data_IF_899504383526
#
_entry.id   IF_899504383526
#
_cell.length_a   1.000
_cell.length_b   1.000
_cell.length_c   1.000
_cell.angle_alpha   90.00
_cell.angle_beta   90.00
_cell.angle_gamma   90.00
#
_symmetry.space_group_name_H-M   'P 1'
#
loop_
_entity.id
_entity.type
_entity.pdbx_description
1 polymer ?
#
# COMPACT_ATOMS: atom_id res chain seq x y z
N UNK A 1 -0.04 -13.85 35.30
CA UNK A 1 -0.27 -12.40 35.35
C UNK A 1 1.15 -11.35 34.24
N UNK A 2 1.30 -11.16 33.71
CA UNK A 2 2.38 -9.93 32.69
C UNK A 2 2.01 -8.90 33.58
N UNK A 3 3.08 -8.43 34.53
CA UNK A 3 3.11 -6.75 35.24
C UNK A 3 3.59 -5.89 34.17
N UNK A 4 2.73 -4.54 33.94
CA UNK A 4 2.73 -3.52 32.75
C UNK A 4 4.01 -3.11 33.56
N UNK A 5 5.13 -3.73 32.58
CA UNK A 5 6.74 -2.98 32.65
C UNK A 5 6.75 -2.11 31.47
N UNK A 6 7.11 -0.55 31.18
CA UNK A 6 7.18 0.22 29.87
C UNK A 6 9.11 0.58 30.15
N UNK A 7 9.74 -0.49 28.84
CA UNK A 7 10.98 0.14 28.98
C UNK A 7 10.98 1.59 28.09
N UNK A 8 12.25 2.22 28.79
CA UNK A 8 12.26 3.61 28.69
C UNK A 8 14.19 3.77 28.79
N UNK A 9 14.45 4.10 27.49
CA UNK A 9 15.68 5.09 27.95
C UNK A 9 17.08 4.46 28.37
N UNK A 10 18.17 5.27 27.74
CA UNK A 10 19.61 5.03 28.60
C UNK A 10 19.62 5.31 30.14
N UNK A 11 19.91 4.88 30.74
CA UNK A 11 19.80 4.99 32.47
C UNK A 11 20.59 6.66 33.04
N UNK A 12 20.90 7.68 31.71
CA UNK A 12 20.68 9.08 32.10
C UNK A 12 19.30 10.00 31.72
N UNK A 13 18.55 9.39 30.99
CA UNK A 13 17.12 10.09 30.10
C UNK A 13 15.54 9.21 31.10
N UNK A 14 16.12 8.40 32.27
CA UNK A 14 14.88 7.87 32.84
C UNK A 14 13.76 9.07 32.97
N UNK A 15 12.40 9.16 32.16
CA UNK A 15 11.42 10.38 32.30
C UNK A 15 10.88 9.98 34.00
N UNK A 16 11.03 11.40 34.72
CA UNK A 16 10.71 11.67 35.94
C UNK A 16 9.47 11.35 36.81
N UNK A 17 8.49 11.12 35.29
CA UNK A 17 7.38 10.66 36.00
C UNK A 17 6.18 9.73 35.49
N UNK A 18 6.03 8.75 36.22
CA UNK A 18 5.02 7.84 35.79
C UNK A 18 4.72 7.21 37.33
N UNK A 19 4.73 7.97 38.74
CA UNK A 19 3.85 7.28 39.94
C UNK A 19 2.63 7.38 39.79
N UNK A 20 1.83 7.88 38.90
CA UNK A 20 0.53 8.84 38.81
C UNK A 20 -0.39 7.09 38.09
N UNK A 21 0.54 5.63 37.70
CA UNK A 21 -0.22 5.13 36.94
C UNK A 21 -0.29 3.66 37.78
N UNK A 22 0.71 3.18 38.73
CA UNK A 22 0.79 2.64 39.27
C UNK A 22 1.86 0.74 38.60
N UNK A 23 2.55 1.75 37.33
CA UNK A 23 3.63 1.27 36.24
C UNK A 23 5.00 1.45 36.92
N UNK A 24 5.91 0.00 36.85
CA UNK A 24 7.51 0.41 37.31
C UNK A 24 7.83 0.74 36.22
N UNK A 25 8.86 1.73 36.05
CA UNK A 25 9.64 2.23 34.57
C UNK A 25 11.26 1.38 34.81
N UNK A 26 11.54 0.08 34.09
CA UNK A 26 13.00 -0.20 33.95
C UNK A 26 13.37 0.22 32.80
N UNK A 27 15.02 0.22 33.15
CA UNK A 27 15.42 0.39 31.87
C UNK A 27 15.98 -0.64 30.93
N UNK A 28 16.25 -0.36 30.01
CA UNK A 28 17.00 -1.29 29.08
C UNK A 28 17.71 -2.22 29.39
N UNK A 29 18.26 -1.61 30.12
CA UNK A 29 19.80 -2.08 30.39
C UNK A 29 19.15 -3.04 31.65
N UNK A 30 18.52 -2.71 32.76
CA UNK A 30 18.05 -3.56 33.28
C UNK A 30 17.57 -4.65 33.36
N UNK A 31 16.41 -4.52 32.52
CA UNK A 31 15.84 -5.66 31.95
C UNK A 31 16.64 -6.74 31.60
N UNK A 32 17.47 -6.28 30.45
CA UNK A 32 17.98 -6.92 29.73
C UNK A 32 19.20 -7.99 30.91
N UNK A 33 19.85 -7.29 31.78
CA UNK A 33 20.25 -7.39 33.20
C UNK A 33 19.89 -8.53 33.37
N UNK A 34 18.50 -8.89 34.24
CA UNK A 34 17.42 -9.27 34.49
C UNK A 34 17.40 -10.65 33.96
N UNK A 35 16.62 -10.33 32.44
CA UNK A 35 17.04 -11.81 31.70
C UNK A 35 18.22 -12.52 31.80
N UNK A 36 19.23 -11.94 31.92
CA UNK A 36 20.92 -12.53 32.00
C UNK A 36 20.76 -13.66 33.51
N UNK A 37 20.03 -12.70 34.49
CA UNK A 37 19.92 -13.35 35.67
C UNK A 37 18.88 -14.34 35.57
N UNK A 38 18.02 -14.33 34.54
CA UNK A 38 16.89 -15.02 34.72
C UNK A 38 17.42 -16.73 34.62
N UNK A 39 16.61 -17.61 35.56
CA UNK A 39 16.58 -18.85 35.69
C UNK A 39 15.77 -19.84 34.25
N UNK A 40 14.94 -18.68 33.98
CA UNK A 40 13.64 -19.43 33.21
C UNK A 40 14.03 -19.75 31.90
N UNK A 41 14.03 -20.95 31.72
CA UNK A 41 13.99 -21.99 30.33
C UNK A 41 13.29 -21.07 29.57
N UNK A 42 14.38 -20.87 28.02
CA UNK A 42 13.81 -20.13 27.07
C UNK A 42 12.88 -21.28 26.54
N UNK A 43 11.78 -20.61 26.17
CA UNK A 43 10.20 -20.98 25.50
C UNK A 43 10.13 -20.16 24.13
N UNK A 44 10.57 -21.05 23.20
CA UNK A 44 10.32 -20.39 21.74
C UNK A 44 8.58 -20.64 21.48
N UNK A 45 7.97 -19.70 20.73
CA UNK A 45 6.77 -20.53 20.13
C UNK A 45 6.59 -21.22 18.97
N UNK A 46 5.65 -22.24 18.85
CA UNK A 46 5.61 -23.16 17.94
C UNK A 46 4.64 -22.49 16.88
N UNK A 47 4.73 -22.78 15.59
CA UNK A 47 4.22 -22.71 14.44
C UNK A 47 2.85 -22.03 15.06
N UNK A 48 2.25 -23.07 15.41
CA UNK A 48 0.75 -22.70 15.36
C UNK A 48 0.07 -21.78 16.78
N UNK A 49 1.08 -21.21 17.29
CA UNK A 49 0.92 -20.14 18.38
C UNK A 49 0.30 -18.89 18.05
N UNK A 50 -0.54 -18.29 18.48
CA UNK A 50 -0.80 -17.00 17.92
C UNK A 50 -0.11 -16.29 18.10
N UNK A 51 0.47 -15.48 16.94
CA UNK A 51 1.46 -13.92 16.60
C UNK A 51 0.81 -13.11 16.87
N UNK A 52 -0.26 -12.37 16.39
CA UNK A 52 -0.73 -11.53 16.73
C UNK A 52 -2.38 -11.58 16.45
N UNK A 53 -3.09 -10.74 16.42
CA UNK A 53 -4.58 -10.37 16.30
C UNK A 53 -4.32 -8.83 15.58
N UNK A 54 -4.58 -9.13 14.16
CA UNK A 54 -4.29 -7.52 13.46
C UNK A 54 -6.06 -7.21 13.20
N UNK A 55 -6.49 -6.04 13.56
CA UNK A 55 -7.71 -5.43 13.46
C UNK A 55 -7.72 -4.98 12.37
N UNK A 56 -9.44 -5.36 11.29
CA UNK A 56 -9.50 -5.23 10.08
C UNK A 56 -10.86 -4.14 10.07
N UNK A 57 -10.97 -2.99 9.53
CA UNK A 57 -11.99 -2.43 9.12
C UNK A 57 -12.83 -3.11 8.33
N UNK A 58 -13.74 -3.75 8.09
CA UNK A 58 -14.30 -4.46 7.17
C UNK A 58 -15.75 -3.31 6.92
N UNK A 59 -15.98 -3.64 5.27
CA UNK A 59 -17.50 -2.72 5.14
C UNK A 59 -18.79 -2.75 5.91
N UNK A 60 -18.67 -3.40 7.32
CA UNK A 60 -19.27 -3.66 8.27
C UNK A 60 -19.16 -2.04 9.55
N UNK A 61 -17.75 -1.70 9.27
CA UNK A 61 -17.76 -0.60 10.23
C UNK A 61 -17.11 -1.31 11.57
N UNK A 62 -17.69 -2.10 12.20
CA UNK A 62 -17.44 -3.02 13.49
C UNK A 62 -15.72 -3.48 12.86
N UNK A 63 -14.94 -3.48 13.62
CA UNK A 63 -12.92 -3.71 13.85
C UNK A 63 -13.10 -5.09 13.86
N UNK A 64 -13.10 -6.14 13.19
CA UNK A 64 -12.76 -7.30 13.52
C UNK A 64 -11.26 -7.91 13.52
N UNK A 65 -10.55 -8.87 14.35
CA UNK A 65 -9.45 -9.35 15.05
C UNK A 65 -9.06 -10.62 14.07
N UNK A 66 -8.35 -10.15 12.91
CA UNK A 66 -7.87 -11.78 12.29
C UNK A 66 -6.88 -12.37 12.83
N UNK A 67 -7.28 -13.61 13.33
CA UNK A 67 -6.07 -14.14 14.46
C UNK A 67 -4.67 -14.96 13.19
N UNK A 68 -3.96 -14.42 13.48
CA UNK A 68 -2.47 -14.83 12.80
C UNK A 68 -1.84 -16.11 13.50
N UNK A 69 -1.29 -16.64 13.13
CA UNK A 69 -0.16 -17.87 13.98
C UNK A 69 1.16 -17.18 13.63
N UNK A 70 2.17 -17.59 14.18
CA UNK A 70 3.32 -17.94 13.92
C UNK A 70 3.92 -18.51 11.98
N UNK A 71 3.46 -19.68 12.55
CA UNK A 71 3.54 -20.23 10.51
C UNK A 71 2.51 -19.60 9.58
N UNK A 72 1.33 -18.94 9.79
CA UNK A 72 0.68 -18.00 8.68
C UNK A 72 1.99 -16.67 8.20
N UNK A 73 2.66 -16.16 9.32
CA UNK A 73 3.37 -14.51 8.83
C UNK A 73 4.63 -15.69 7.96
N UNK A 74 5.49 -16.67 8.65
CA UNK A 74 6.37 -17.10 8.09
C UNK A 74 6.40 -17.57 6.82
N UNK A 75 5.24 -18.46 6.88
CA UNK A 75 4.63 -19.10 5.00
C UNK A 75 4.43 -17.72 4.32
N UNK A 76 3.89 -17.19 4.31
CA UNK A 76 3.91 -15.91 3.78
C UNK A 76 5.11 -14.96 3.39
N UNK A 77 5.94 -14.70 4.41
CA UNK A 77 7.21 -13.99 4.18
C UNK A 77 7.79 -14.75 3.31
N UNK A 78 8.07 -15.92 3.68
CA UNK A 78 9.29 -17.58 2.74
C UNK A 78 9.06 -17.45 1.48
N UNK A 79 7.28 -17.62 0.97
CA UNK A 79 6.85 -16.97 -0.42
C UNK A 79 7.28 -15.94 -0.87
N UNK A 80 7.24 -15.10 -0.60
CA UNK A 80 7.60 -13.41 -1.26
C UNK A 80 9.11 -13.63 -1.30
N UNK A 81 9.69 -14.05 -0.40
CA UNK A 81 10.93 -14.01 -0.29
C UNK A 81 11.77 -15.12 -1.54
N UNK A 82 10.78 -15.91 -2.39
CA UNK A 82 11.18 -16.41 -3.19
C UNK A 82 11.68 -15.26 -4.57
N UNK A 83 10.46 -14.30 -5.01
CA UNK A 83 10.07 -12.94 -5.73
C UNK A 83 11.05 -11.60 -5.52
N UNK A 84 11.51 -11.60 -4.14
CA UNK A 84 12.12 -10.21 -3.82
C UNK A 84 12.94 -10.31 -3.06
N UNK A 85 14.22 -10.05 -3.65
CA UNK A 85 15.71 -10.31 -3.04
C UNK A 85 15.79 -8.65 -2.08
N UNK A 86 16.37 -9.64 -0.85
CA UNK A 86 16.72 -8.23 -0.20
C UNK A 86 18.37 -8.78 0.26
N UNK A 87 19.08 -7.93 1.01
CA UNK A 87 20.52 -7.52 1.21
C UNK A 87 20.46 -7.17 2.54
N UNK A 88 21.66 -7.20 2.93
CA UNK A 88 21.84 -7.43 4.71
C UNK A 88 22.41 -5.97 4.42
N UNK A 89 23.02 -5.68 3.25
CA UNK A 89 23.23 -3.41 2.69
C UNK A 89 22.23 -2.72 2.64
N UNK A 90 20.88 -3.42 2.71
CA UNK A 90 19.62 -2.14 2.53
C UNK A 90 19.34 -1.75 4.17
N UNK A 91 18.54 -0.56 3.87
CA UNK A 91 17.96 0.09 4.39
C UNK A 91 16.69 0.35 4.23
N UNK A 92 15.77 0.21 5.10
CA UNK A 92 14.18 0.73 5.22
C UNK A 92 14.24 1.26 5.97
N UNK A 93 13.00 2.28 5.67
CA UNK A 93 12.26 3.16 6.08
C UNK A 93 10.88 3.13 7.11
N UNK A 94 10.60 2.56 8.59
CA UNK A 94 9.23 2.18 8.83
C UNK A 94 8.65 3.48 9.36
N UNK A 95 7.78 3.41 8.59
CA UNK A 95 6.65 4.77 8.69
C UNK A 95 5.26 4.24 8.72
N UNK A 96 5.20 3.25 8.01
CA UNK A 96 3.83 2.33 7.77
C UNK A 96 3.67 2.31 9.15
N UNK A 97 1.90 1.86 9.85
CA UNK A 97 1.92 1.80 10.64
C UNK A 97 1.59 0.06 11.34
N UNK A 98 3.10 -0.11 12.21
CA UNK A 98 2.78 -1.87 12.84
C UNK A 98 1.53 -2.49 13.07
N UNK A 99 0.34 -1.32 13.19
CA UNK A 99 -0.81 -2.27 13.83
C UNK A 99 -1.68 -2.39 11.90
N UNK A 100 -0.96 -2.23 11.04
CA UNK A 100 -1.20 -3.10 9.52
C UNK A 100 -0.07 -4.11 9.05
N UNK A 101 -1.10 -4.88 8.66
CA UNK A 101 -0.36 -6.63 8.23
C UNK A 101 0.44 -6.00 7.28
N UNK A 102 0.86 -5.39 6.43
CA UNK A 102 1.83 -5.03 5.31
C UNK A 102 3.09 -4.71 5.97
N UNK A 103 3.14 -3.54 7.22
CA UNK A 103 4.24 -3.50 7.46
C UNK A 103 4.82 -4.20 8.73
N UNK A 104 4.46 -5.29 9.04
CA UNK A 104 4.47 -6.18 9.86
C UNK A 104 5.42 -7.09 9.14
N UNK A 105 4.79 -7.53 8.05
CA UNK A 105 5.23 -8.49 6.92
C UNK A 105 6.43 -7.83 6.05
N UNK A 106 6.48 -6.98 6.23
CA UNK A 106 8.06 -6.14 6.23
C UNK A 106 8.94 -6.19 6.88
N UNK A 107 8.88 -5.74 8.07
CA UNK A 107 9.46 -6.21 9.33
C UNK A 107 10.45 -7.77 9.77
N UNK A 108 9.37 -8.48 9.62
CA UNK A 108 9.47 -9.99 9.40
C UNK A 108 10.63 -10.34 8.17
N UNK A 109 10.00 -9.87 7.12
CA UNK A 109 11.13 -10.59 6.25
C UNK A 109 12.88 -9.37 6.08
N UNK A 110 12.45 -7.99 6.46
CA UNK A 110 14.13 -7.65 6.61
C UNK A 110 14.24 -8.04 7.53
N UNK A 111 13.97 -8.26 8.61
CA UNK A 111 14.83 -8.69 9.80
C UNK A 111 15.57 -10.31 9.41
N UNK A 112 14.67 -11.11 8.77
CA UNK A 112 15.25 -12.02 8.16
C UNK A 112 16.37 -12.00 7.56
N UNK A 113 16.57 -10.94 6.89
CA UNK A 113 17.74 -10.63 5.52
C UNK A 113 18.45 -9.58 6.46
N UNK A 114 18.46 -9.61 7.48
CA UNK A 114 19.47 -8.03 8.31
C UNK A 114 19.22 -7.27 8.21
N UNK A 115 18.47 -6.63 6.91
CA UNK A 115 18.29 -5.45 6.33
C UNK A 115 18.03 -4.36 7.85
N UNK A 116 18.77 -3.07 7.70
CA UNK A 116 18.61 -2.09 8.97
C UNK A 116 17.26 -1.53 8.68
N UNK A 117 16.36 -1.17 9.56
CA UNK A 117 15.48 -0.49 9.89
C UNK A 117 15.46 0.90 10.28
N UNK A 118 15.42 1.86 9.76
CA UNK A 118 15.13 3.40 10.38
C UNK A 118 13.51 3.12 10.55
N UNK A 119 13.10 3.89 11.94
CA UNK A 119 11.78 4.52 12.31
C UNK A 119 11.37 5.83 12.11
N UNK A 120 10.78 6.63 11.18
CA UNK A 120 10.39 7.75 10.80
C UNK A 120 9.68 8.78 12.79
N UNK A 121 9.93 9.87 12.40
CA UNK A 121 9.49 10.63 13.74
C UNK A 121 8.07 10.82 14.41
N UNK A 122 7.15 9.90 13.96
CA UNK A 122 6.31 9.82 14.23
C UNK A 122 5.52 10.69 13.49
N UNK A 123 5.71 11.72 12.93
CA UNK A 123 5.17 12.99 12.33
C UNK A 123 5.13 12.27 10.67
N UNK A 124 4.20 12.19 9.76
CA UNK A 124 3.93 11.93 8.67
C UNK A 124 4.61 13.53 7.65
N UNK A 125 4.06 15.12 8.06
CA UNK A 125 4.90 15.83 7.55
C UNK A 125 6.12 15.57 7.39
N UNK A 126 6.88 15.41 8.02
CA UNK A 126 8.39 15.42 8.27
C UNK A 126 9.08 13.72 7.68
N UNK A 127 8.13 13.22 7.03
CA UNK A 127 9.09 12.28 6.25
C UNK A 127 9.88 12.10 5.34
N UNK A 128 9.43 12.92 4.68
CA UNK A 128 10.99 13.78 3.84
C UNK A 128 11.73 14.05 3.93
N UNK A 129 12.22 14.47 5.77
CA UNK A 129 13.25 14.76 6.16
C UNK A 129 14.00 13.79 6.94
N UNK A 130 13.00 13.05 7.17
CA UNK A 130 13.45 11.53 7.28
C UNK A 130 14.10 10.60 6.40
N UNK A 131 13.71 10.16 5.49
CA UNK A 131 13.56 9.97 3.95
C UNK A 131 15.54 10.35 3.79
N UNK A 132 15.51 12.09 3.62
CA UNK A 132 16.82 12.32 3.50
C UNK A 132 17.73 12.36 3.91
N UNK A 133 17.89 12.00 5.49
CA UNK A 133 18.77 11.96 6.59
C UNK A 133 19.34 10.14 6.57
N UNK A 134 18.43 9.51 6.82
CA UNK A 134 18.37 7.94 6.73
C UNK A 134 18.64 7.59 5.20
N UNK A 135 18.28 8.06 4.03
CA UNK A 135 18.58 7.67 2.85
C UNK A 135 18.40 6.11 2.65
N UNK A 136 17.14 5.33 2.75
CA UNK A 136 16.75 3.93 2.63
C UNK A 136 17.31 3.46 0.77
N UNK A 137 17.17 2.44 0.94
CA UNK A 137 17.53 1.60 -0.32
C UNK A 137 16.28 1.04 -0.47
N UNK A 138 15.26 0.46 0.33
CA UNK A 138 13.99 -0.35 0.26
C UNK A 138 12.69 0.99 0.27
N UNK A 139 11.95 1.00 -0.40
CA UNK A 139 10.73 1.80 0.51
C UNK A 139 9.72 1.36 -0.08
N UNK A 140 8.81 0.31 0.76
CA UNK A 140 7.02 0.34 0.26
C UNK A 140 6.32 1.25 1.75
N UNK A 141 6.28 1.70 0.46
CA UNK A 141 4.99 2.54 0.46
C UNK A 141 3.40 2.42 0.06
N UNK A 142 2.53 3.33 -0.22
CA UNK A 142 1.15 2.91 -0.40
C UNK A 142 0.88 4.21 -1.10
N UNK A 143 -0.25 3.50 -2.63
CA UNK A 143 -0.49 4.90 -3.72
C UNK A 143 -1.36 6.34 -3.14
N UNK A 144 -1.54 5.96 -2.28
CA UNK A 144 -1.60 7.83 -1.47
C UNK A 144 -0.01 8.55 -1.40
N UNK A 145 0.61 7.61 -1.15
CA UNK A 145 1.84 8.42 -0.80
C UNK A 145 2.64 8.91 -2.04
N UNK A 146 2.62 7.70 -3.03
CA UNK A 146 3.27 7.70 -4.38
C UNK A 146 2.45 8.88 -5.31
N UNK A 147 1.17 9.19 -4.89
CA UNK A 147 0.17 9.99 -6.18
C UNK A 147 1.12 11.25 -5.38
N UNK A 148 1.22 11.37 -4.09
CA UNK A 148 1.45 12.69 -3.38
C UNK A 148 2.64 12.93 -4.12
N UNK A 149 3.74 12.10 -4.25
CA UNK A 149 4.48 12.60 -4.57
C UNK A 149 5.17 12.74 -6.21
N UNK A 150 4.05 12.05 -7.06
CA UNK A 150 4.13 12.36 -8.57
C UNK A 150 3.58 13.48 -8.77
N UNK A 151 2.32 14.13 -7.87
CA UNK A 151 1.90 15.04 -7.96
C UNK A 151 2.97 16.24 -7.98
N UNK A 152 3.90 16.35 -6.46
CA UNK A 152 4.65 17.44 -5.83
C UNK A 152 5.42 17.50 -7.41
N UNK A 153 6.39 16.64 -7.83
CA UNK A 153 7.71 16.51 -8.50
C UNK A 153 6.71 17.25 -10.01
N UNK A 154 5.58 16.56 -10.35
CA UNK A 154 5.10 17.27 -11.74
C UNK A 154 4.81 18.28 -11.25
N UNK A 155 4.44 19.13 -10.34
CA UNK A 155 4.08 20.55 -9.98
C UNK A 155 5.29 21.35 -10.25
N UNK A 156 6.06 21.03 -9.20
CA UNK A 156 7.56 21.42 -9.50
C UNK A 156 8.14 21.40 -10.70
N UNK A 157 7.95 20.45 -11.67
CA UNK A 157 8.50 20.49 -13.08
C UNK A 157 7.63 21.70 -13.94
N UNK A 158 6.40 21.64 -13.50
CA UNK A 158 5.54 22.96 -14.19
C UNK A 158 5.67 24.22 -14.04
N UNK A 159 6.05 24.30 -12.68
CA UNK A 159 6.32 25.32 -12.31
C UNK A 159 7.51 25.96 -12.59
N UNK A 160 8.58 25.25 -12.76
CA UNK A 160 10.19 25.54 -12.87
C UNK A 160 9.73 26.11 -14.35
N UNK A 161 9.30 25.59 -15.43
CA UNK A 161 8.45 26.31 -16.46
C UNK A 161 10.04 26.48 -17.80
N UNK A 162 10.06 26.77 -18.65
CA UNK A 162 10.82 27.43 -20.07
C UNK A 162 11.50 26.00 -20.28
N UNK A 163 12.93 26.07 -20.02
CA UNK A 163 14.34 25.42 -20.54
C UNK A 163 14.27 23.91 -19.81
N UNK A 164 13.89 24.28 -18.21
CA UNK A 164 14.00 23.38 -17.21
C UNK A 164 12.51 22.02 -17.32
N UNK A 165 11.19 22.71 -17.94
CA UNK A 165 10.36 21.92 -17.84
C UNK A 165 10.63 21.16 -19.60
N UNK A 166 10.75 21.64 -20.79
CA UNK A 166 11.21 21.03 -21.85
C UNK A 166 12.56 20.15 -21.52
N UNK A 167 13.91 20.31 -20.32
CA UNK A 167 14.86 19.09 -20.58
C UNK A 167 14.03 17.90 -19.53
N UNK A 168 13.37 18.01 -18.65
CA UNK A 168 12.28 17.09 -17.91
C UNK A 168 11.63 16.56 -19.06
N UNK A 169 10.83 17.15 -19.61
CA UNK A 169 10.14 16.05 -20.64
C UNK A 169 10.77 15.68 -21.58
N UNK A 170 11.90 15.79 -22.16
CA UNK A 170 12.97 15.27 -23.07
C UNK A 170 13.66 14.19 -22.05
N UNK A 171 13.84 14.30 -21.18
CA UNK A 171 14.81 13.26 -20.61
C UNK A 171 13.83 12.00 -20.19
N UNK A 172 12.29 12.90 -19.19
CA UNK A 172 11.53 11.59 -19.22
C UNK A 172 10.82 10.64 -20.60
N UNK A 173 10.66 11.35 -21.71
CA UNK A 173 10.56 10.95 -23.04
C UNK A 173 11.32 9.38 -23.52
N UNK A 174 12.75 9.81 -23.58
CA UNK A 174 13.90 9.03 -24.02
C UNK A 174 14.09 8.17 -22.80
N UNK A 175 13.63 8.08 -21.47
CA UNK A 175 13.65 7.31 -20.44
C UNK A 175 12.50 6.16 -20.78
N UNK A 176 11.49 6.64 -21.18
CA UNK A 176 10.35 5.81 -21.08
C UNK A 176 10.44 5.20 -22.50
N UNK A 177 10.92 5.66 -23.61
CA UNK A 177 11.36 5.46 -24.74
C UNK A 177 12.31 3.62 -24.87
N UNK A 178 13.37 4.23 -23.99
CA UNK A 178 14.26 3.37 -23.55
C UNK A 178 13.84 2.14 -22.99
N UNK A 179 12.31 2.04 -21.55
CA UNK A 179 12.02 0.94 -21.14
C UNK A 179 11.37 0.33 -22.13
N UNK A 180 10.59 0.76 -22.56
CA UNK A 180 9.56 0.06 -23.50
C UNK A 180 10.03 -0.45 -24.76
N UNK A 181 11.02 -0.07 -24.92
CA UNK A 181 11.96 -1.01 -25.92
C UNK A 181 13.38 -1.60 -25.40
N UNK A 182 13.03 -2.38 -24.29
CA UNK A 182 13.82 -3.35 -23.10
C UNK A 182 14.95 -2.48 -23.16
N UNK A 183 15.31 -1.50 -23.51
CA UNK A 183 17.01 -1.03 -23.22
C UNK A 183 17.37 -0.36 -22.08
N UNK A 184 18.56 -0.19 -21.71
CA UNK A 184 18.43 0.52 -20.20
C UNK A 184 18.60 2.16 -20.90
N UNK A 185 18.04 3.26 -19.95
CA UNK A 185 18.02 4.41 -20.45
C UNK A 185 19.85 4.72 -20.03
N UNK A 186 19.87 5.98 -21.02
CA UNK A 186 21.45 6.54 -21.14
C UNK A 186 21.64 7.12 -19.11
N UNK A 187 22.84 6.62 -18.90
CA UNK A 187 22.90 7.41 -17.40
C UNK A 187 23.35 9.06 -17.09
N UNK A 188 23.17 9.61 -18.56
CA UNK A 188 23.33 11.04 -18.93
C UNK A 188 22.09 11.99 -18.49
N UNK A 189 20.92 11.31 -18.36
CA UNK A 189 19.71 11.79 -17.88
C UNK A 189 19.66 12.13 -16.65
N UNK A 190 19.75 10.40 -15.87
CA UNK A 190 19.99 10.77 -14.43
C UNK A 190 21.08 11.90 -13.86
N UNK A 191 21.93 12.01 -14.12
CA UNK A 191 22.98 13.00 -13.87
C UNK A 191 22.32 14.59 -14.10
N UNK A 192 21.63 14.41 -14.98
CA UNK A 192 21.25 15.81 -15.22
C UNK A 192 19.90 16.48 -15.28
N UNK A 193 18.73 14.92 -14.76
CA UNK A 193 17.49 15.35 -14.29
C UNK A 193 17.35 14.41 -12.96
N UNK A 194 17.30 13.22 -12.99
CA UNK A 194 16.53 12.55 -12.10
C UNK A 194 17.60 12.07 -11.12
N UNK A 195 18.78 12.80 -10.77
CA UNK A 195 19.48 12.65 -9.55
C UNK A 195 19.15 13.45 -8.69
N UNK A 196 18.65 14.70 -8.80
CA UNK A 196 17.56 15.66 -7.93
C UNK A 196 16.24 14.78 -7.42
N UNK A 197 15.84 14.39 -8.43
CA UNK A 197 14.66 13.54 -7.97
C UNK A 197 14.89 12.44 -6.91
N UNK A 198 15.96 12.05 -7.17
CA UNK A 198 15.91 10.52 -6.47
C UNK A 198 16.36 10.87 -5.05
N UNK A 199 17.02 12.39 -4.93
CA UNK A 199 17.31 12.91 -3.85
C UNK A 199 16.62 13.01 -2.58
N UNK A 200 15.04 13.18 -3.58
CA UNK A 200 13.62 13.53 -2.22
C UNK A 200 13.81 12.09 -1.73
N UNK A 201 13.86 11.09 -2.19
CA UNK A 201 13.82 9.78 -1.46
C UNK A 201 15.54 9.63 -0.74
N UNK A 202 16.39 10.23 -0.79
CA UNK A 202 17.38 10.02 0.01
C UNK A 202 18.53 9.46 -1.11
N UNK A 203 18.21 9.28 -2.64
CA UNK A 203 18.93 9.06 -3.53
C UNK A 203 19.88 7.65 -3.97
N UNK A 204 19.29 6.15 -3.04
CA UNK A 204 19.69 5.41 -2.94
C UNK A 204 18.81 3.90 -2.76
N UNK A 205 17.43 4.56 -3.30
CA UNK A 205 16.34 3.54 -3.20
C UNK A 205 16.41 2.71 -4.86
N UNK A 206 16.41 1.33 -3.99
CA UNK A 206 16.54 0.46 -5.52
C UNK A 206 15.39 0.20 -5.80
N UNK A 207 14.27 -0.50 -4.40
CA UNK A 207 13.10 -1.18 -4.72
C UNK A 207 12.33 -0.50 -3.94
N UNK A 208 11.20 -0.57 -4.57
CA UNK A 208 9.78 0.53 -4.51
C UNK A 208 8.84 -0.67 -4.30
N UNK A 209 8.00 -0.97 -3.26
CA UNK A 209 7.00 -1.38 -3.09
C UNK A 209 5.58 -0.92 -2.76
N UNK A 210 4.44 -1.22 -3.50
CA UNK A 210 2.89 -0.73 -3.50
C UNK A 210 1.92 -1.84 -2.58
N UNK A 211 1.30 -1.31 -2.44
CA UNK A 211 0.21 -2.52 -1.53
C UNK A 211 -1.03 -1.84 -1.16
N UNK A 212 -2.00 -2.38 -0.51
CA UNK A 212 -2.99 -2.10 0.19
C UNK A 212 -3.99 -1.45 -0.66
N UNK A 213 -3.84 -0.88 -1.29
CA UNK A 213 -4.64 -0.03 -2.34
C UNK A 213 -4.16 -0.22 -3.91
N UNK A 214 -5.05 0.09 -4.91
CA UNK A 214 -4.53 -0.57 -6.37
C UNK A 214 -3.71 0.94 -6.69
N UNK A 215 -2.08 0.90 -7.60
CA UNK A 215 -1.29 1.79 -8.31
C UNK A 215 -2.10 2.14 -9.69
N UNK A 216 -2.09 3.45 -9.98
CA UNK A 216 -2.49 3.46 -11.02
C UNK A 216 -1.11 3.43 -12.07
N UNK A 217 -1.81 3.00 -13.57
CA UNK A 217 -0.28 2.76 -14.69
C UNK A 217 0.39 3.82 -14.03
N UNK A 218 -0.10 5.11 -14.69
CA UNK A 218 0.51 6.23 -14.98
C UNK A 218 1.61 6.88 -14.07
N UNK A 219 1.37 6.32 -12.65
CA UNK A 219 1.82 6.76 -11.47
C UNK A 219 2.93 6.01 -11.52
N UNK A 220 3.18 4.16 -11.70
CA UNK A 220 3.94 3.29 -11.59
C UNK A 220 4.98 3.31 -12.59
N UNK A 221 4.73 3.60 -13.94
CA UNK A 221 5.55 4.28 -15.16
C UNK A 221 6.37 5.54 -14.78
N UNK A 222 5.73 6.58 -13.83
CA UNK A 222 6.41 7.59 -13.79
C UNK A 222 7.68 7.31 -13.08
N UNK A 223 7.00 6.38 -11.65
CA UNK A 223 7.77 6.40 -10.51
C UNK A 223 8.94 5.66 -11.36
N UNK A 224 8.86 4.53 -12.03
CA UNK A 224 10.35 3.91 -12.87
C UNK A 224 10.78 4.36 -13.52
N UNK A 225 10.26 5.05 -14.11
CA UNK A 225 11.69 6.29 -15.03
C UNK A 225 11.93 7.62 -14.23
N UNK A 226 11.30 7.82 -13.61
CA UNK A 226 11.97 9.07 -11.88
C UNK A 226 13.32 8.18 -11.22
N UNK A 227 12.83 7.22 -10.73
CA UNK A 227 13.68 6.59 -9.30
C UNK A 227 14.69 5.29 -10.15
N UNK A 228 14.22 5.00 -11.80
CA UNK A 228 15.25 3.67 -12.12
C UNK A 228 15.03 2.65 -11.23
N UNK A 229 14.78 2.73 -9.86
CA UNK A 229 14.55 1.32 -9.44
C UNK A 229 13.80 0.20 -9.85
N UNK A 230 13.39 -1.10 -9.25
CA UNK A 230 12.30 -1.85 -9.12
C UNK A 230 11.42 -1.51 -8.48
N UNK A 231 10.19 -1.23 -9.51
CA UNK A 231 8.71 -0.62 -8.70
C UNK A 231 7.88 -2.13 -8.71
N UNK A 232 7.45 -2.39 -7.32
CA UNK A 232 6.56 -3.59 -7.55
C UNK A 232 5.43 -3.58 -6.81
N UNK A 233 4.41 -3.84 -7.10
CA UNK A 233 2.79 -4.03 -7.17
C UNK A 233 2.66 -5.41 -6.21
N UNK A 234 1.64 -5.56 -4.97
CA UNK A 234 1.89 -6.32 -4.71
C UNK A 234 0.31 -6.53 -4.19
N UNK A 235 -0.97 -7.74 -3.97
CA UNK A 235 -2.13 -7.69 -3.78
C UNK A 235 -1.76 -9.12 -2.51
N UNK A 236 -3.00 -8.24 -1.61
CA UNK A 236 -3.16 -8.92 -0.25
C UNK A 236 -4.06 -8.55 0.64
N UNK A 237 -4.35 -9.52 1.58
CA UNK A 237 -5.06 -8.61 3.18
C UNK A 237 -4.38 -9.61 4.11
N UNK A 238 -5.17 -9.04 4.96
CA UNK A 238 -4.96 -9.34 6.37
C UNK A 238 -4.86 -10.99 6.47
N UNK A 239 -6.81 -11.11 6.73
CA UNK A 239 -6.97 -12.09 6.01
C UNK A 239 -5.79 -13.52 5.92
N UNK A 240 -4.44 -13.28 5.18
CA UNK A 240 -3.68 -13.75 3.85
C UNK A 240 -2.80 -13.48 4.48
N UNK A 241 -2.54 -12.72 5.49
CA UNK A 241 -0.82 -12.94 6.21
C UNK A 241 -0.46 -11.95 5.32
N UNK A 242 -1.07 -10.95 4.90
CA UNK A 242 -0.05 -10.25 3.88
C UNK A 242 -0.28 -10.14 2.29
N UNK A 243 0.90 -11.11 1.80
CA UNK A 243 0.69 -11.33 0.11
C UNK A 243 -0.26 -12.29 -0.40
N UNK A 244 -1.11 -12.06 -1.07
CA UNK A 244 -1.36 -13.21 -2.51
C UNK A 244 -0.70 -13.43 -3.20
N UNK A 245 -0.52 -12.18 -4.27
CA UNK A 245 0.11 -12.20 -5.49
C UNK A 245 1.40 -10.66 -4.55
N UNK A 246 2.44 -10.91 -5.99
CA UNK A 246 3.32 -10.20 -6.60
C UNK A 246 3.79 -10.11 -7.26
N UNK A 247 4.56 -8.82 -8.30
CA UNK A 247 5.00 -8.51 -9.37
C UNK A 247 6.79 -9.14 -9.52
N UNK A 248 6.89 -10.03 -9.77
CA UNK A 248 8.60 -10.64 -9.73
C UNK A 248 9.87 -8.96 -10.49
N UNK A 249 10.59 -9.27 -9.96
CA UNK A 249 11.87 -8.45 -10.57
C UNK A 249 12.03 -8.33 -11.31
N UNK A 250 12.41 -7.19 -12.37
CA UNK A 250 12.16 -7.17 -13.33
C UNK A 250 11.22 -6.78 -14.74
N UNK A 251 9.72 -7.28 -13.86
CA UNK A 251 8.88 -7.34 -14.69
C UNK A 251 8.42 -5.70 -15.30
N UNK A 252 8.38 -5.72 -16.31
CA UNK A 252 8.23 -4.47 -17.10
C UNK A 252 6.75 -4.08 -17.29
N UNK A 253 6.04 -4.91 -17.71
CA UNK A 253 4.75 -4.94 -17.64
C UNK A 253 3.79 -4.23 -16.50
N UNK A 254 2.59 -3.72 -16.59
CA UNK A 254 2.44 -2.65 -15.51
C UNK A 254 0.26 -2.90 -15.55
N UNK A 255 -0.18 -2.43 -14.46
CA UNK A 255 -1.15 -2.49 -14.16
C UNK A 255 -2.07 -4.44 -13.96
N UNK A 256 -1.27 -5.29 -12.93
CA UNK A 256 -1.52 -6.04 -12.67
C UNK A 256 -0.61 -5.96 -11.39
N UNK A 257 -1.02 -7.38 -10.84
CA UNK A 257 -0.40 -7.49 -9.55
C UNK A 257 0.69 -9.07 -9.16
N UNK A 258 1.12 -9.33 -10.16
CA UNK A 258 1.58 -10.50 -10.36
C UNK A 258 1.19 -11.83 -9.64
N UNK A 259 2.25 -12.62 -9.99
CA UNK A 259 1.93 -14.14 -9.87
C UNK A 259 1.41 -14.23 -8.64
N UNK A 260 0.63 -15.86 -8.16
CA UNK A 260 0.82 -16.16 -6.63
C UNK A 260 1.90 -16.30 -5.85
N UNK A 261 1.80 -16.27 -4.62
CA UNK A 261 2.82 -16.26 -3.37
C UNK A 261 2.75 -17.81 -3.49
N UNK A 262 4.10 -18.38 -3.78
CA UNK A 262 4.39 -19.97 -3.42
C UNK A 262 3.50 -20.58 -2.72
N UNK A 263 3.20 -20.04 -1.41
CA UNK A 263 2.86 -19.89 0.12
C UNK A 263 0.82 -20.44 -0.18
N UNK A 264 0.75 -20.18 -1.29
CA UNK A 264 -0.85 -20.07 -1.36
C UNK A 264 -1.53 -20.71 -2.79
N UNK A 265 -2.39 -21.29 -3.15
CA UNK A 265 -3.38 -21.42 -4.25
C UNK A 265 -4.49 -20.40 -4.60
N UNK A 266 -4.30 -19.83 -5.64
CA UNK A 266 -5.53 -18.82 -6.14
C UNK A 266 -6.63 -19.99 -7.19
N UNK A 267 -7.72 -19.54 -6.81
CA UNK A 267 -8.55 -19.58 -8.03
C UNK A 267 -9.65 -18.60 -8.52
N UNK A 268 -10.06 -18.51 -9.46
CA UNK A 268 -11.39 -17.41 -9.71
C UNK A 268 -12.60 -18.30 -9.79
N UNK A 269 -13.63 -18.28 -8.44
CA UNK A 269 -14.81 -18.51 -8.50
C UNK A 269 -15.87 -17.61 -9.43
N UNK A 270 -16.87 -17.89 -10.04
CA UNK A 270 -18.14 -17.31 -10.77
C UNK A 270 -18.53 -16.53 -10.28
N UNK A 271 -18.74 -15.18 -10.19
CA UNK A 271 -20.04 -14.44 -9.51
C UNK A 271 -21.45 -13.75 -10.38
N UNK A 272 -21.82 -14.99 -10.55
CA UNK A 272 -23.25 -14.64 -11.91
C UNK A 272 -23.82 -13.31 -11.64
N UNK A 273 -24.35 -13.46 -10.27
CA UNK A 273 -24.95 -11.33 -10.26
C UNK A 273 -24.31 -10.37 -10.46
N UNK A 274 -23.26 -10.78 -10.86
CA UNK A 274 -21.98 -9.69 -11.88
C UNK A 274 -21.64 -9.24 -13.00
N UNK A 275 -21.85 -10.59 -13.64
CA UNK A 275 -22.02 -10.72 -14.91
C UNK A 275 -20.17 -11.26 -15.33
N UNK A 276 -19.65 -12.35 -13.86
CA UNK A 276 -18.39 -12.14 -13.84
C UNK A 276 -18.19 -14.00 -13.86
N UNK A 277 -17.95 -14.35 -15.09
CA UNK A 277 -17.44 -16.05 -15.50
C UNK A 277 -16.45 -16.27 -15.74
N UNK A 278 -15.95 -17.50 -15.56
CA UNK A 278 -14.80 -18.52 -16.31
C UNK A 278 -15.23 -18.48 -17.87
N UNK A 279 -16.44 -18.20 -18.30
CA UNK A 279 -16.58 -18.07 -19.48
C UNK A 279 -15.90 -17.00 -20.05
N UNK A 280 -15.56 -15.80 -19.77
CA UNK A 280 -15.57 -14.18 -20.09
C UNK A 280 -14.64 -14.52 -20.82
N UNK A 281 -14.52 -13.63 -22.34
CA UNK A 281 -13.93 -13.33 -22.97
C UNK A 281 -13.11 -11.94 -23.01
N UNK A 282 -11.91 -11.37 -23.20
CA UNK A 282 -10.56 -12.15 -23.79
C UNK A 282 -10.20 -12.93 -22.58
N UNK A 283 -10.70 -13.05 -21.38
CA UNK A 283 -10.18 -13.66 -20.06
C UNK A 283 -11.12 -13.51 -19.17
N UNK A 284 -10.74 -15.09 -18.79
CA UNK A 284 -11.81 -15.73 -17.44
C UNK A 284 -11.72 -14.42 -16.17
N UNK A 285 -13.07 -14.12 -15.38
CA UNK A 285 -13.30 -12.90 -14.17
C UNK A 285 -13.91 -14.02 -13.11
N UNK A 286 -13.49 -13.88 -12.46
CA UNK A 286 -14.70 -13.96 -10.86
C UNK A 286 -13.74 -13.52 -9.64
N UNK A 287 -14.57 -14.02 -8.44
CA UNK A 287 -13.80 -13.90 -7.57
C UNK A 287 -12.90 -15.08 -7.16
N UNK A 288 -11.31 -13.80 -6.23
CA UNK A 288 -10.36 -14.28 -6.29
C UNK A 288 -10.71 -15.17 -4.79
N UNK A 289 -10.32 -16.71 -4.91
CA UNK A 289 -10.02 -17.29 -3.50
C UNK A 289 -8.68 -17.84 -3.46
N UNK A 290 -8.87 -18.23 -2.32
CA UNK A 290 -6.91 -18.44 -1.94
C UNK A 290 -7.05 -19.32 -0.76
N UNK A 291 -6.67 -20.39 -1.03
CA UNK A 291 -5.84 -21.21 0.53
C UNK A 291 -4.71 -21.82 0.47
N UNK A 292 -3.90 -22.41 1.19
CA UNK A 292 -2.99 -22.36 2.13
C UNK A 292 -2.60 -21.90 3.84
N UNK A 293 -1.54 -22.25 3.86
CA UNK A 293 -0.99 -22.02 5.17
C UNK A 293 -1.11 -20.28 5.39
N UNK A 294 -1.32 -19.20 4.49
CA UNK A 294 -1.60 -18.14 4.98
C UNK A 294 -2.84 -17.36 5.49
N UNK A 295 -3.50 -18.39 5.32
CA UNK A 295 -5.03 -17.76 5.96
C UNK A 295 -4.81 -17.81 6.95
N UNK A 296 -5.51 -16.88 7.43
CA UNK A 296 -5.55 -16.79 9.06
C UNK A 296 -6.44 -18.04 9.86
N UNK A 297 -6.91 -17.91 11.04
CA UNK A 297 -7.41 -19.07 12.21
C UNK A 297 -9.15 -18.14 11.78
N UNK A 298 -9.38 -17.43 11.35
CA UNK A 298 -10.56 -16.71 11.97
C UNK A 298 -10.50 -15.41 12.49
N UNK A 299 -11.62 -14.86 12.90
CA UNK A 299 -11.52 -13.37 13.30
C UNK A 299 -11.88 -13.89 15.02
N UNK A 300 -11.24 -13.32 15.44
CA UNK A 300 -11.11 -13.27 17.06
C UNK A 300 -12.89 -13.22 17.43
N UNK A 301 -13.18 -14.71 18.39
CA UNK A 301 -14.12 -14.62 18.81
C UNK A 301 -15.63 -14.55 17.90
N UNK A 302 -15.35 -14.78 16.57
CA UNK A 302 -16.24 -14.60 15.89
C UNK A 302 -16.36 -15.67 14.81
N UNK A 303 -16.96 -16.71 15.30
CA UNK A 303 -17.36 -17.40 14.29
C UNK A 303 -17.63 -18.07 12.93
N UNK A 304 -18.90 -16.75 13.17
CA UNK A 304 -20.09 -16.58 12.41
C UNK A 304 -19.65 -15.61 10.90
N UNK A 305 -18.63 -14.49 11.06
CA UNK A 305 -17.76 -13.81 9.88
C UNK A 305 -16.77 -14.98 9.76
N UNK A 306 -16.11 -15.63 10.10
CA UNK A 306 -15.28 -16.44 9.78
C UNK A 306 -15.98 -17.36 8.63
N UNK A 307 -16.55 -18.25 9.36
CA UNK A 307 -17.27 -19.13 8.39
C UNK A 307 -18.37 -19.03 7.17
N UNK A 308 -19.07 -17.02 7.19
CA UNK A 308 -18.42 -16.45 5.85
C UNK A 308 -17.73 -15.97 4.93
N UNK A 309 -16.45 -16.27 5.27
CA UNK A 309 -15.17 -15.76 4.15
C UNK A 309 -14.41 -16.91 3.67
N UNK A 310 -14.42 -18.56 4.95
CA UNK A 310 -13.77 -19.99 4.78
C UNK A 310 -15.20 -20.47 4.37
N UNK A 311 -14.70 -21.48 3.12
CA UNK A 311 -16.01 -22.74 2.71
C UNK A 311 -15.04 -23.44 3.26
N UNK A 312 -16.26 -24.58 2.91
CA UNK A 312 -15.67 -26.14 3.58
C UNK A 312 -14.55 -26.39 3.43
N UNK A 313 -14.28 -25.74 2.12
CA UNK A 313 -13.07 -26.48 1.19
C UNK A 313 -11.39 -26.16 1.37
N UNK A 314 -11.97 -25.24 2.81
CA UNK A 314 -10.47 -24.00 3.35
C UNK A 314 -10.27 -22.63 2.22
N UNK A 315 -10.91 -22.52 1.06
CA UNK A 315 -10.92 -21.15 0.57
C UNK A 315 -11.24 -20.19 1.55
N UNK A 316 -10.41 -19.43 1.10
CA UNK A 316 -10.96 -18.15 1.59
C UNK A 316 -11.11 -17.02 0.59
N UNK A 317 -12.99 -16.41 0.60
CA UNK A 317 -13.40 -15.74 -0.44
C UNK A 317 -13.05 -14.34 0.00
N UNK A 318 -12.56 -13.54 -0.99
CA UNK A 318 -11.60 -12.38 -0.67
C UNK A 318 -12.98 -11.35 -0.79
N UNK A 319 -13.75 -11.72 -1.47
CA UNK A 319 -14.64 -10.45 -1.83
C UNK A 319 -14.28 -9.97 -2.90
N UNK A 320 -13.00 -9.83 -3.36
CA UNK A 320 -11.96 -8.97 -4.75
C UNK A 320 -12.53 -9.87 -5.95
N UNK A 321 -12.88 -9.24 -7.06
CA UNK A 321 -12.80 -9.52 -8.61
C UNK A 321 -11.22 -9.50 -8.96
N UNK A 322 -11.36 -10.79 -9.72
CA UNK A 322 -9.86 -10.63 -10.82
C UNK A 322 -10.05 -11.42 -12.26
N UNK A 323 -8.97 -11.22 -12.49
CA UNK A 323 -8.85 -11.87 -14.05
C UNK A 323 -7.54 -12.48 -14.05
N UNK A 324 -7.15 -13.26 -15.08
CA UNK A 324 -5.43 -14.27 -15.30
C UNK A 324 -5.33 -13.36 -16.88
N UNK A 325 -4.00 -12.98 -16.83
CA UNK A 325 -3.59 -12.39 -17.93
C UNK A 325 -2.67 -13.60 -18.15
N UNK A 326 -1.96 -13.37 -19.56
CA UNK A 326 -1.35 -14.21 -19.92
C UNK A 326 -0.20 -13.97 -19.21
N UNK A 327 0.59 -15.45 -19.10
CA UNK A 327 1.68 -15.49 -18.24
C UNK A 327 1.58 -16.06 -16.62
N UNK A 328 0.13 -16.41 -16.33
CA UNK A 328 -0.18 -16.65 -14.51
C UNK A 328 -0.13 -15.20 -13.94
N UNK A 329 -0.19 -14.19 -14.44
CA UNK A 329 -0.65 -12.67 -14.00
C UNK A 329 -2.11 -12.57 -13.10
N UNK A 330 -2.55 -12.04 -11.86
CA UNK A 330 -3.35 -11.93 -11.40
C UNK A 330 -3.81 -10.23 -11.98
N UNK A 331 -4.78 -9.44 -12.07
CA UNK A 331 -5.33 -8.06 -12.38
C UNK A 331 -6.31 -8.17 -11.46
N UNK A 332 -6.53 -7.68 -10.43
CA UNK A 332 -7.81 -7.28 -9.78
C UNK A 332 -8.52 -6.36 -10.75
N UNK A 333 -9.72 -6.02 -10.66
CA UNK A 333 -10.85 -5.66 -11.46
C UNK A 333 -11.62 -5.06 -11.13
N UNK A 334 -12.09 -5.29 -9.81
CA UNK A 334 -13.11 -4.90 -9.31
C UNK A 334 -13.22 -5.83 -7.56
N UNK A 335 -14.04 -5.24 -6.99
CA UNK A 335 -14.95 -5.35 -5.75
C UNK A 335 -16.16 -5.82 -5.26
N UNK A 336 -16.26 -6.92 -4.98
CA UNK A 336 -18.11 -8.04 -4.76
C UNK A 336 -18.94 -6.67 -4.01
N UNK A 337 -18.57 -6.15 -2.98
CA UNK A 337 -19.00 -5.49 -1.77
C UNK A 337 -19.20 -4.08 -2.24
N UNK A 338 -18.37 -3.12 -2.72
CA UNK A 338 -18.06 -1.87 -3.42
C UNK A 338 -18.25 -1.40 -4.79
N UNK A 339 -19.07 -2.13 -5.69
CA UNK A 339 -20.20 -2.33 -6.57
C UNK A 339 -21.54 -1.33 -6.42
N UNK A 340 -21.74 -0.48 -6.66
CA UNK A 340 -23.09 -0.11 -7.20
C UNK A 340 -23.72 -0.06 -8.33
N UNK A 341 -24.89 -0.85 -8.52
CA UNK A 341 -25.30 -0.70 -10.00
C UNK A 341 -26.64 0.63 -9.74
N UNK A 342 -26.91 1.19 -11.18
CA UNK A 342 -27.04 2.34 -11.13
C UNK A 342 -28.92 1.76 -12.18
N UNK A 343 -29.22 3.12 -12.12
CA UNK A 343 -31.09 2.61 -12.48
C UNK A 343 -31.11 2.43 -13.86
N UNK A 344 -30.29 2.66 -14.58
CA UNK A 344 -29.64 2.19 -15.56
C UNK A 344 -29.45 0.66 -16.24
N UNK A 345 -29.10 0.22 -15.07
CA UNK A 345 -28.53 -1.27 -14.76
C UNK A 345 -27.20 -1.79 -15.04
N UNK A 346 -25.95 -0.44 -15.59
CA UNK A 346 -24.79 -0.56 -15.48
C UNK A 346 -24.21 -0.29 -14.06
N UNK A 347 -22.90 -1.01 -14.16
CA UNK A 347 -22.43 -1.39 -12.67
C UNK A 347 -20.93 -0.49 -13.07
N UNK A 348 -21.20 0.22 -11.58
CA UNK A 348 -19.92 1.15 -11.80
C UNK A 348 -19.04 0.60 -10.12
N UNK A 349 -17.56 0.47 -10.85
CA UNK A 349 -16.26 0.42 -9.54
C UNK A 349 -16.14 1.62 -9.48
N UNK A 350 -16.28 2.35 -8.17
CA UNK A 350 -16.08 3.77 -7.49
C UNK A 350 -14.35 4.18 -7.71
N UNK A 351 -13.65 3.17 -6.89
CA UNK A 351 -12.25 2.85 -7.34
C UNK A 351 -11.61 3.61 -8.38
N UNK A 352 -12.43 2.99 -10.00
CA UNK A 352 -11.31 3.32 -11.06
C UNK A 352 -11.53 4.70 -11.13
N UNK A 353 -12.98 5.24 -10.94
CA UNK A 353 -13.25 6.91 -11.02
C UNK A 353 -12.73 7.58 -10.10
N UNK A 354 -12.53 6.98 -9.10
CA UNK A 354 -11.20 8.15 -8.15
C UNK A 354 -10.42 8.15 -8.52
N UNK A 355 -9.38 7.02 -8.99
CA UNK A 355 -8.58 7.02 -9.53
C UNK A 355 -7.94 7.57 -10.46
N UNK A 356 -8.73 7.81 -11.02
CA UNK A 356 -8.72 9.08 -12.64
C UNK A 356 -8.85 10.88 -11.84
N UNK A 357 -10.14 10.68 -11.09
CA UNK A 357 -9.93 11.99 -10.65
C UNK A 357 -8.57 12.33 -9.73
N UNK A 358 -7.87 11.43 -8.75
CA UNK A 358 -6.92 11.73 -7.99
C UNK A 358 -5.79 12.04 -8.68
N UNK A 359 -5.66 12.55 -10.12
CA UNK A 359 -4.67 12.97 -11.39
C UNK A 359 -5.16 14.46 -11.25
N UNK A 360 -5.79 15.10 -10.96
CA UNK A 360 -6.43 16.23 -11.25
C UNK A 360 -5.61 16.81 -10.18
N UNK A 361 -4.36 18.07 -10.20
CA UNK A 361 -3.73 18.64 -9.19
C UNK A 361 -4.88 19.71 -7.90
N UNK A 362 -5.81 19.49 -8.31
CA UNK A 362 -6.66 20.08 -7.60
C UNK A 362 -7.47 19.87 -6.47
N UNK A 363 -7.04 17.94 -6.10
CA UNK A 363 -7.78 17.26 -5.77
C UNK A 363 -6.56 15.97 -4.99
N UNK A 364 -7.32 16.57 -3.47
CA UNK A 364 -6.38 15.77 -2.79
C UNK A 364 -6.71 14.45 -2.49
N UNK A 365 -8.38 14.41 -2.30
CA UNK A 365 -9.16 13.38 -2.31
C UNK A 365 -10.75 13.15 -2.89
N UNK A 366 -10.88 12.21 -3.75
CA UNK A 366 -12.60 11.90 -3.84
C UNK A 366 -13.25 10.89 -3.74
N UNK A 367 -14.19 10.58 -3.23
CA UNK A 367 -14.99 9.74 -2.78
C UNK A 367 -16.30 9.32 -3.74
N UNK A 368 -16.78 8.36 -4.36
CA UNK A 368 -17.59 8.32 -5.76
C UNK A 368 -18.51 7.71 -4.56
N UNK A 369 -19.71 8.22 -4.79
CA UNK A 369 -20.93 7.22 -4.49
C UNK A 369 -21.97 7.31 -5.56
N UNK A 370 -22.47 5.77 -5.86
CA UNK A 370 -23.63 5.71 -6.13
C UNK A 370 -24.82 4.77 -5.96
N UNK A 371 -25.98 5.20 -6.49
CA UNK A 371 -27.73 4.78 -5.68
C UNK A 371 -27.99 4.19 -7.14
N UNK A 372 -28.92 2.81 -6.50
CA UNK A 372 -29.66 2.28 -7.59
C UNK A 372 -30.75 2.62 -7.56
N UNK A 373 -31.50 3.89 -7.47
CA UNK A 373 -32.17 4.41 -7.83
C UNK A 373 -31.64 5.83 -8.85
N UNK A 374 -31.07 5.71 -9.14
CA UNK A 374 -30.53 7.19 -9.34
C UNK A 374 -29.68 6.83 -10.70
N UNK A 375 -29.28 7.81 -11.87
CA UNK A 375 -28.87 7.24 -13.12
C UNK A 375 -27.47 8.01 -13.00
N UNK A 376 -27.13 8.88 -12.05
CA UNK A 376 -25.88 9.92 -11.82
C UNK A 376 -25.13 9.36 -10.65
N UNK A 377 -23.82 9.70 -10.69
CA UNK A 377 -22.63 9.45 -9.58
C UNK A 377 -22.91 10.97 -8.83
N UNK A 378 -22.67 10.70 -7.51
CA UNK A 378 -22.17 11.90 -6.69
C UNK A 378 -20.82 11.78 -6.40
N UNK A 379 -19.98 12.66 -6.18
CA UNK A 379 -18.75 12.91 -5.39
C UNK A 379 -18.62 14.11 -4.00
N UNK A 380 -17.77 13.32 -2.89
CA UNK A 380 -17.11 14.00 -1.87
C UNK A 380 -15.53 14.18 -2.54
N UNK A 381 -15.64 15.63 -2.66
CA UNK A 381 -13.84 15.91 -3.01
C UNK A 381 -13.53 16.85 -1.94
N UNK A 382 -12.59 16.23 -1.57
CA UNK A 382 -11.26 16.89 -0.42
C UNK A 382 -10.34 17.55 -1.73
N UNK A 383 -10.11 18.72 -1.73
CA UNK A 383 -9.58 19.52 -2.77
C UNK A 383 -7.89 20.11 -1.59
N UNK A 384 -6.62 20.03 -2.74
CA UNK A 384 -5.21 20.20 -2.25
C UNK A 384 -5.75 21.91 -1.55
N UNK A 385 -5.30 21.92 -0.64
CA UNK A 385 -5.40 23.42 0.00
C UNK A 385 -4.06 24.56 -0.53
N UNK A 386 -3.47 23.93 -0.73
CA UNK A 386 -2.02 24.54 -1.09
C UNK A 386 -1.76 24.88 -2.65
N UNK A 387 -2.39 24.00 -3.44
CA UNK A 387 -2.64 24.30 -4.78
C UNK A 387 -3.75 25.29 -5.41
N UNK A 388 -5.15 24.75 -4.06
CA UNK A 388 -5.99 25.68 -4.73
C UNK A 388 -5.75 27.20 -4.61
N UNK A 389 -5.58 27.38 -2.88
CA UNK A 389 -4.99 29.17 -3.00
C UNK A 389 -4.09 29.41 -3.14
N UNK A 390 -2.94 29.14 -4.12
CA UNK A 390 -2.17 29.50 -5.05
C UNK A 390 -3.17 29.58 -6.29
N UNK A 391 -4.05 29.12 -6.73
CA UNK A 391 -4.84 28.86 -7.96
C UNK A 391 -6.04 30.59 -7.64
N UNK A 392 -6.68 30.25 -6.63
CA UNK A 392 -7.37 31.21 -6.32
C UNK A 392 -6.58 32.73 -6.49
N UNK A 393 -5.42 33.39 -5.64
CA UNK A 393 -4.59 34.12 -5.30
C UNK A 393 -4.11 34.60 -7.02
N UNK A 394 -4.44 33.67 -7.79
CA UNK A 394 -3.67 33.47 -9.56
C UNK A 394 -4.74 34.72 -10.07
N UNK A 395 -6.06 34.20 -9.70
CA UNK A 395 -7.30 34.93 -9.96
C UNK A 395 -7.86 35.68 -9.65
N UNK A 396 -7.43 36.30 -8.54
CA UNK A 396 -7.84 37.60 -7.46
C UNK A 396 -8.94 36.97 -6.88
N UNK A 397 -9.05 35.60 -6.51
CA UNK A 397 -9.81 35.57 -5.59
C UNK A 397 -10.02 35.33 -3.72
N UNK A 398 -10.28 36.59 -2.99
CA UNK A 398 -9.99 36.26 -1.57
C UNK A 398 -10.97 35.01 -1.18
N UNK A 399 -10.09 33.78 -0.30
CA UNK A 399 -10.23 32.20 -0.26
C UNK A 399 -10.51 33.00 1.46
N UNK A 400 -11.95 33.23 1.67
CA UNK A 400 -12.05 33.04 3.23
C UNK A 400 -12.28 31.68 3.99
N UNK A 401 -12.45 31.08 2.87
CA UNK A 401 -13.08 29.33 3.73
C UNK A 401 -13.22 28.56 2.52
N UNK A 402 -12.45 27.28 2.51
CA UNK A 402 -12.70 26.66 1.66
C UNK A 402 -13.76 25.87 1.41
N UNK A 403 -14.77 25.99 1.23
CA UNK A 403 -15.96 25.80 1.39
C UNK A 403 -16.55 25.72 -0.18
N UNK A 404 -16.91 24.97 -1.30
CA UNK A 404 -17.15 25.02 -2.28
C UNK A 404 -18.20 24.09 -2.71
N UNK A 405 -19.71 24.78 -3.07
CA UNK A 405 -20.77 23.44 -3.36
C UNK A 405 -20.53 23.63 -4.97
N UNK A 406 -20.04 22.21 -5.46
CA UNK A 406 -20.37 22.44 -6.99
C UNK A 406 -21.73 21.89 -7.12
N UNK A 407 -22.38 22.90 -7.64
CA UNK A 407 -23.53 21.86 -8.71
C UNK A 407 -22.57 21.69 -10.14
N UNK A 408 -22.95 19.93 -10.10
CA UNK A 408 -22.90 19.11 -11.95
C UNK A 408 -23.92 19.91 -12.56
N UNK A 409 -23.20 20.33 -14.06
CA UNK A 409 -24.29 21.20 -14.75
C UNK A 409 -25.19 20.36 -15.47
N UNK A 410 -26.02 19.73 -14.56
CA UNK A 410 -27.29 19.35 -16.36
C UNK A 410 -27.50 20.64 -17.37
N UNK A 411 -27.10 20.01 -17.99
CA UNK A 411 -27.27 20.59 -19.45
C UNK A 411 -27.95 19.90 -20.62
N UNK A 412 -29.61 19.04 -20.19
CA UNK A 412 -30.18 18.96 -21.47
C UNK A 412 -30.58 19.93 -22.47
N UNK A 413 -29.52 20.18 -23.50
CA UNK A 413 -30.50 20.82 -24.95
C UNK A 413 -30.79 20.02 -25.77
N UNK A 414 -31.91 19.86 -25.88
CA UNK A 414 -33.00 19.28 -26.55
C UNK A 414 -32.85 18.01 -27.40
#
# INVERSE_FOLDING_TARGET
MCSPYSVGGDNANTPSTTAAAGVEIITYSRLHSQGKMSSQTYRPPKPEDVATICYTSGTTGTPKGAVLSHENLIANVAGSSLGVKFYPSDVYISYLPLAHIYERANQIALLHYGVAIGFYQGDNLKLMDDLAALRPTVFASVPRLYNRIYSAITNAVKDSGGLKERLFRTAYNAKRQALVNGRNPSPMWDKLVFNKIKARLGGRVRLMTSGASPLSADVMEFLRICFGGEVLEGYGMTETSCVITTMDIGDKLIGHVGSPNPSCEVKLVDVPEMNYTCEDQPYPRGEICVRGPTIFRGYYKDEVQTRDVIDNDGWLHTGDIGLWLPGGRLKIIDRKKNIFKLAQGEYIAPEKIENVYAKCKFIAQCFIYGDSFNSFLVAIVAVEPDVLKAWAASQGIQVSTLTFHFPLPYKTKH
#
